data_IF_666075353036
#
_entry.id   IF_666075353036
#
_cell.length_a   1.000
_cell.length_b   1.000
_cell.length_c   1.000
_cell.angle_alpha   90.00
_cell.angle_beta   90.00
_cell.angle_gamma   90.00
#
_symmetry.space_group_name_H-M   'P 1'
#
loop_
_entity.id
_entity.type
_entity.pdbx_description
1 polymer ?
#
# COMPACT_ATOMS: atom_id res chain seq x y z
N UNK A 1 -20.50 10.71 24.66
CA UNK A 1 -20.12 10.77 23.78
C UNK A 1 -18.38 10.96 23.39
N UNK A 2 -18.16 10.51 22.03
CA UNK A 2 -16.65 10.37 21.69
C UNK A 2 -16.51 11.82 20.46
N UNK A 3 -15.28 12.11 20.87
CA UNK A 3 -14.59 13.15 19.59
C UNK A 3 -13.44 11.97 19.13
N UNK A 4 -13.79 12.31 17.51
CA UNK A 4 -12.90 11.67 16.77
C UNK A 4 -12.12 12.58 15.78
N UNK A 5 -10.83 12.85 15.82
CA UNK A 5 -9.82 13.81 15.10
C UNK A 5 -9.34 12.81 14.02
N UNK A 6 -9.39 13.59 12.73
CA UNK A 6 -8.94 12.85 11.07
C UNK A 6 -7.68 14.01 10.98
N UNK A 7 -6.39 12.92 10.83
CA UNK A 7 -5.32 14.15 9.92
C UNK A 7 -5.39 13.19 8.86
N UNK A 8 -5.20 14.12 7.78
CA UNK A 8 -4.99 13.67 6.32
C UNK A 8 -3.79 14.26 5.79
N UNK A 9 -3.14 14.81 7.04
CA UNK A 9 -1.79 15.65 6.43
C UNK A 9 -1.12 15.89 7.64
N UNK A 10 -0.08 16.31 7.48
CA UNK A 10 0.87 16.73 8.99
C UNK A 10 0.04 17.64 9.63
N UNK A 11 0.43 17.17 11.00
CA UNK A 11 -0.48 18.40 12.73
C UNK A 11 0.10 18.27 13.94
N UNK A 12 -0.45 19.33 14.32
CA UNK A 12 0.08 18.40 16.09
C UNK A 12 -1.83 18.28 16.69
N UNK A 13 -1.75 17.37 17.67
CA UNK A 13 -2.69 17.21 18.46
C UNK A 13 -2.27 17.48 19.83
N UNK A 14 -2.71 18.53 20.12
CA UNK A 14 -2.40 18.85 21.73
C UNK A 14 -3.43 18.49 23.01
N UNK A 15 -3.45 17.40 23.87
CA UNK A 15 -4.34 17.11 24.63
C UNK A 15 -3.55 18.79 26.18
N UNK A 16 -5.17 19.21 26.60
CA UNK A 16 -4.35 20.24 27.80
C UNK A 16 -4.63 19.66 28.97
N UNK A 17 -4.87 18.01 29.54
CA UNK A 17 -4.94 17.18 30.56
C UNK A 17 -4.68 15.88 29.87
N UNK A 18 -4.49 15.07 31.32
CA UNK A 18 -4.64 13.49 30.38
C UNK A 18 -5.69 13.06 30.51
N UNK A 19 -6.13 12.37 29.55
CA UNK A 19 -7.03 11.25 29.00
C UNK A 19 -6.16 10.22 28.14
N UNK A 20 -7.11 9.08 28.15
CA UNK A 20 -7.09 8.07 27.26
C UNK A 20 -7.51 8.39 25.86
N UNK A 21 -6.97 7.61 24.63
CA UNK A 21 -7.28 8.35 23.69
C UNK A 21 -6.83 6.52 22.78
N UNK A 22 -7.72 6.17 21.99
CA UNK A 22 -7.82 5.55 21.02
C UNK A 22 -7.25 6.02 19.61
N UNK A 23 -6.35 5.38 18.69
CA UNK A 23 -5.60 5.65 17.77
C UNK A 23 -6.02 4.20 16.90
N UNK A 24 -5.33 4.65 15.52
CA UNK A 24 -5.34 3.94 14.05
C UNK A 24 -4.04 5.14 13.32
N UNK A 25 -3.43 4.49 13.02
CA UNK A 25 -2.33 4.95 12.33
C UNK A 25 -2.19 3.90 11.18
N UNK A 26 -2.25 4.45 10.01
CA UNK A 26 -2.29 3.72 8.65
C UNK A 26 -1.26 4.32 7.53
N UNK A 27 0.00 3.94 7.15
CA UNK A 27 1.16 4.68 6.49
C UNK A 27 0.39 4.82 4.29
N UNK A 28 1.29 5.27 4.26
CA UNK A 28 1.01 5.64 2.67
C UNK A 28 1.64 4.04 1.75
N UNK A 29 0.16 3.58 1.19
CA UNK A 29 0.82 2.44 0.38
C UNK A 29 1.79 2.58 -0.23
N UNK A 30 2.34 1.72 -1.21
CA UNK A 30 3.34 1.26 -2.06
C UNK A 30 2.63 1.72 -3.56
N UNK A 31 3.27 2.40 -4.84
CA UNK A 31 3.10 2.08 -6.22
C UNK A 31 2.87 1.45 -6.73
N UNK A 32 2.04 1.30 -7.76
CA UNK A 32 2.34 -0.06 -8.30
C UNK A 32 3.47 -0.05 -9.53
N UNK A 33 3.97 -1.05 -10.21
CA UNK A 33 5.02 -1.15 -10.84
C UNK A 33 4.26 -0.92 -12.54
N UNK A 34 5.29 -0.40 -13.52
CA UNK A 34 4.87 -0.17 -14.96
C UNK A 34 5.69 -1.13 -15.76
N UNK A 35 4.68 -1.77 -16.54
CA UNK A 35 5.49 -2.76 -17.48
C UNK A 35 4.60 -2.48 -18.85
N UNK A 36 5.38 -2.40 -19.92
CA UNK A 36 4.66 -2.00 -21.44
C UNK A 36 5.72 -3.02 -22.43
N UNK A 37 6.60 -3.74 -22.20
CA UNK A 37 6.83 -4.85 -23.14
C UNK A 37 6.10 -5.65 -23.39
N UNK A 38 6.25 -5.91 -24.22
CA UNK A 38 5.48 -6.66 -25.05
C UNK A 38 4.94 -7.87 -24.71
N UNK A 39 5.18 -8.27 -23.62
CA UNK A 39 5.04 -9.63 -22.83
C UNK A 39 4.76 -9.26 -21.17
N UNK A 40 5.09 -8.51 -20.84
CA UNK A 40 4.81 -7.93 -19.44
C UNK A 40 3.50 -7.28 -19.13
N UNK A 41 3.66 -7.95 -17.20
CA UNK A 41 2.78 -7.04 -16.33
C UNK A 41 3.66 -6.15 -15.20
N UNK A 42 3.44 -5.49 -15.17
CA UNK A 42 3.52 -4.54 -13.95
C UNK A 42 2.26 -4.99 -12.56
N UNK A 43 3.45 -4.91 -11.63
CA UNK A 43 3.05 -5.41 -10.06
C UNK A 43 2.11 -4.61 -9.40
N UNK A 44 1.34 -4.81 -8.38
CA UNK A 44 0.85 -4.41 -7.66
C UNK A 44 1.47 -3.95 -6.49
N UNK A 45 1.55 -2.63 -5.54
CA UNK A 45 2.01 -2.10 -4.44
C UNK A 45 1.61 -2.78 -3.21
N UNK A 46 2.33 -2.75 -2.46
CA UNK A 46 1.58 -3.40 -1.04
C UNK A 46 1.05 -2.46 -0.15
N UNK A 47 0.33 -2.83 0.43
CA UNK A 47 -0.63 -1.64 1.58
C UNK A 47 0.30 -0.96 2.35
N UNK A 48 0.32 -0.06 2.78
CA UNK A 48 0.73 0.95 4.33
C UNK A 48 0.89 0.09 5.54
N UNK A 49 1.18 0.07 6.28
CA UNK A 49 1.67 -0.60 7.96
C UNK A 49 -0.19 0.02 8.40
N UNK A 50 -0.56 -1.18 8.97
CA UNK A 50 -1.78 -0.18 10.32
C UNK A 50 -1.31 -0.72 11.38
N UNK A 51 -1.61 0.71 12.51
CA UNK A 51 -1.19 0.40 13.82
C UNK A 51 -3.03 0.45 14.41
N UNK A 52 -2.64 0.01 15.32
CA UNK A 52 -4.22 0.45 16.22
C UNK A 52 -3.77 0.05 17.72
N UNK A 53 -4.67 0.59 18.67
CA UNK A 53 -4.69 0.25 19.91
C UNK A 53 -6.31 1.08 20.29
N UNK A 54 -6.89 0.55 21.32
CA UNK A 54 -7.85 1.33 21.76
C UNK A 54 -7.75 1.48 23.10
N UNK A 55 -6.58 1.92 23.82
CA UNK A 55 -6.11 2.75 24.92
C UNK A 55 -5.00 3.04 24.99
N UNK A 56 -4.96 4.23 24.95
CA UNK A 56 -2.73 4.80 24.93
C UNK A 56 -3.38 6.56 25.97
N UNK A 57 -2.53 6.16 27.27
CA UNK A 57 -2.89 7.27 28.31
C UNK A 57 -2.20 8.34 27.63
N UNK A 58 -2.27 9.85 27.14
CA UNK A 58 -2.14 10.63 26.54
C UNK A 58 -1.36 12.27 28.02
N UNK A 59 -0.42 12.84 28.42
CA UNK A 59 -0.01 13.66 28.83
C UNK A 59 -0.29 14.84 28.41
N UNK A 60 -0.76 16.02 28.81
CA UNK A 60 -1.03 17.60 28.57
C UNK A 60 0.14 17.45 27.64
N UNK A 61 0.39 18.19 26.55
CA UNK A 61 1.56 18.50 25.75
C UNK A 61 1.12 18.44 23.79
N UNK A 62 2.41 17.90 23.10
CA UNK A 62 2.13 18.36 21.74
C UNK A 62 2.66 16.94 21.35
N UNK A 63 1.93 16.45 20.60
CA UNK A 63 1.92 15.39 19.54
C UNK A 63 2.12 15.56 18.55
N UNK A 64 3.31 15.48 17.88
CA UNK A 64 3.33 15.82 16.32
C UNK A 64 2.68 14.69 15.53
N UNK A 65 2.18 14.55 14.26
CA UNK A 65 1.39 13.65 13.86
C UNK A 65 2.13 13.61 11.99
N UNK A 66 2.61 13.02 11.32
CA UNK A 66 3.27 13.30 10.40
C UNK A 66 2.35 11.82 9.65
N UNK A 67 1.80 12.62 8.27
CA UNK A 67 0.69 11.28 7.92
C UNK A 67 1.46 11.05 6.44
N UNK A 68 2.32 9.99 6.17
CA UNK A 68 2.48 9.47 4.63
C UNK A 68 1.84 9.16 3.72
N UNK A 69 2.79 9.76 2.21
CA UNK A 69 1.99 9.91 0.89
C UNK A 69 2.38 8.53 0.42
N UNK A 70 1.25 8.56 -0.27
CA UNK A 70 1.28 7.39 -1.51
C UNK A 70 2.51 7.08 -2.04
N UNK A 71 3.22 5.97 -2.18
CA UNK A 71 4.14 5.69 -3.11
C UNK A 71 3.77 6.23 -5.00
N UNK A 72 4.96 6.90 -5.69
CA UNK A 72 4.31 7.22 -7.03
C UNK A 72 4.14 5.52 -7.69
N UNK A 73 3.00 5.61 -8.83
CA UNK A 73 3.27 4.60 -9.61
C UNK A 73 4.36 4.51 -11.03
N UNK A 74 4.83 3.51 -11.20
CA UNK A 74 6.10 3.37 -12.12
C UNK A 74 5.52 4.03 -13.24
N UNK A 75 6.16 4.93 -14.28
CA UNK A 75 5.68 5.25 -15.37
C UNK A 75 6.58 4.93 -16.78
N UNK A 76 5.82 5.25 -17.81
CA UNK A 76 7.05 4.81 -19.28
C UNK A 76 7.01 3.25 -19.45
N UNK A 77 8.25 3.25 -19.77
CA UNK A 77 8.56 1.28 -20.29
C UNK A 77 9.53 0.70 -18.86
N UNK A 78 8.74 -0.27 -18.49
CA UNK A 78 9.45 -0.84 -17.23
C UNK A 78 9.86 -0.56 -16.33
N UNK A 79 9.26 0.35 -15.28
CA UNK A 79 9.77 0.80 -14.62
C UNK A 79 8.65 0.88 -13.03
N UNK A 80 9.74 0.00 -11.79
CA UNK A 80 8.83 -0.37 -10.80
C UNK A 80 7.93 1.30 -10.30
N UNK A 81 7.37 1.08 -8.80
CA UNK A 81 6.68 2.27 -8.41
C UNK A 81 7.73 2.50 -7.25
N UNK A 82 7.29 3.37 -6.23
CA UNK A 82 8.08 4.01 -5.38
C UNK A 82 7.51 3.57 -4.04
N UNK A 83 8.09 3.20 -3.14
CA UNK A 83 7.76 2.83 -1.59
C UNK A 83 7.10 3.95 -1.17
N UNK A 84 5.86 3.42 -0.42
CA UNK A 84 5.11 4.57 0.66
C UNK A 84 5.89 5.05 1.48
N UNK A 85 5.14 6.21 2.25
CA UNK A 85 6.18 7.06 3.22
C UNK A 85 5.21 6.73 4.60
N UNK A 86 6.10 6.60 5.73
CA UNK A 86 5.75 6.16 6.80
C UNK A 86 4.86 6.93 7.51
N UNK A 87 3.79 7.08 8.01
CA UNK A 87 3.39 7.75 8.99
C UNK A 87 3.56 7.52 10.65
N UNK A 88 3.39 8.90 11.23
CA UNK A 88 4.05 8.83 12.50
C UNK A 88 2.81 9.35 13.50
N UNK A 89 3.11 8.93 14.73
CA UNK A 89 2.18 9.50 16.18
C UNK A 89 2.81 9.47 17.51
N UNK A 90 2.85 9.87 18.05
CA UNK A 90 3.66 9.56 19.83
C UNK A 90 4.88 8.60 19.60
N UNK A 91 5.57 9.08 19.36
CA UNK A 91 7.05 7.42 19.17
C UNK A 91 6.38 6.94 18.01
N UNK A 92 5.21 5.98 18.07
CA UNK A 92 4.79 5.14 16.77
C UNK A 92 5.47 5.13 15.14
N UNK A 93 5.46 4.38 14.51
CA UNK A 93 6.12 4.57 13.37
C UNK A 93 4.79 3.47 12.88
N UNK A 94 4.11 3.61 11.57
CA UNK A 94 4.09 3.14 10.79
C UNK A 94 4.29 2.81 9.34
N UNK A 95 4.85 1.59 8.81
CA UNK A 95 5.97 1.40 7.73
C UNK A 95 4.98 1.77 6.37
N UNK A 96 5.20 2.73 5.42
CA UNK A 96 4.92 2.77 4.01
C UNK A 96 5.09 1.60 3.29
N UNK A 97 4.07 1.00 2.51
CA UNK A 97 4.10 -0.25 1.25
C UNK A 97 4.91 -0.04 0.40
N UNK A 98 5.54 -1.47 0.57
CA UNK A 98 6.48 -2.03 -0.44
C UNK A 98 6.03 -1.21 -2.14
N UNK A 99 6.87 -1.13 -3.06
CA UNK A 99 6.98 -0.35 -4.11
C UNK A 99 6.47 -1.91 -5.13
N UNK A 100 5.31 -2.06 -5.81
CA UNK A 100 5.15 -3.05 -7.09
C UNK A 100 6.30 -3.01 -8.08
N UNK A 101 6.70 -4.19 -8.48
CA UNK A 101 7.91 -4.06 -9.56
C UNK A 101 7.62 -3.80 -10.82
N UNK A 102 8.50 -3.21 -11.64
CA UNK A 102 8.36 -3.33 -13.37
C UNK A 102 9.36 -3.77 -13.81
N UNK A 103 9.07 -4.77 -14.80
CA UNK A 103 10.10 -5.86 -15.00
C UNK A 103 10.60 -5.23 -16.03
N UNK A 104 12.20 -5.27 -16.33
CA UNK A 104 13.14 -5.41 -17.28
C UNK A 104 13.85 -6.80 -17.50
N UNK A 105 13.90 -6.89 -19.06
CA UNK A 105 14.53 -8.18 -19.61
C UNK A 105 16.30 -8.37 -18.82
N UNK A 106 16.44 -7.27 -18.81
CA UNK A 106 18.24 -7.31 -18.33
C UNK A 106 18.43 -7.08 -16.79
N UNK A 107 17.71 -6.63 -16.14
CA UNK A 107 17.75 -6.13 -14.64
C UNK A 107 16.99 -7.00 -13.44
N UNK A 108 17.73 -8.20 -13.46
CA UNK A 108 17.40 -8.57 -12.41
C UNK A 108 16.58 -8.62 -10.66
N UNK A 109 16.98 -7.13 -10.56
CA UNK A 109 16.30 -6.44 -9.34
C UNK A 109 15.54 -6.06 -9.63
N UNK A 110 15.08 -4.89 -10.47
CA UNK A 110 13.57 -4.53 -11.00
C UNK A 110 12.49 -5.49 -11.60
N UNK A 111 12.69 -7.05 -11.11
CA UNK A 111 11.26 -7.41 -11.68
C UNK A 111 10.76 -8.22 -9.89
N UNK A 112 11.84 -7.71 -9.24
CA UNK A 112 11.11 -8.07 -7.40
C UNK A 112 10.50 -7.02 -6.86
N UNK A 113 9.59 -7.14 -6.17
CA UNK A 113 8.51 -6.53 -5.31
C UNK A 113 9.47 -5.84 -4.34
N UNK A 114 9.47 -4.62 -3.67
CA UNK A 114 9.87 -3.72 -2.79
C UNK A 114 9.34 -4.26 -1.56
N UNK A 115 10.22 -3.91 -0.06
CA UNK A 115 9.35 -4.70 0.99
C UNK A 115 8.85 -3.08 1.64
N UNK A 116 8.11 -3.61 2.28
CA UNK A 116 7.70 -2.12 3.56
C UNK A 116 6.77 -2.76 4.57
N UNK A 117 5.29 -2.04 5.12
CA UNK A 117 4.64 -2.11 5.73
C UNK A 117 3.54 -3.32 5.42
N UNK A 118 3.32 -3.81 4.67
CA UNK A 118 3.10 -4.77 3.23
C UNK A 118 3.92 -5.07 2.11
N UNK A 119 4.56 -5.81 1.39
CA UNK A 119 5.30 -6.05 0.50
C UNK A 119 4.34 -6.31 -0.96
N UNK A 120 5.22 -5.32 -2.01
CA UNK A 120 4.62 -5.23 -3.20
C UNK A 120 5.29 -6.79 -4.10
N UNK A 121 4.25 -6.57 -4.92
CA UNK A 121 4.43 -8.02 -5.65
C UNK A 121 5.29 -7.85 -6.76
N UNK A 122 6.20 -9.17 -6.99
CA UNK A 122 6.96 -9.64 -8.40
C UNK A 122 6.46 -9.29 -10.02
N UNK A 123 7.02 -8.66 -10.59
CA UNK A 123 6.91 -8.70 -12.32
C UNK A 123 7.46 -9.90 -12.85
N UNK A 124 6.27 -10.48 -13.84
CA UNK A 124 6.77 -11.19 -15.15
C UNK A 124 8.16 -10.86 -15.68
N UNK A 125 9.27 -11.88 -16.48
CA UNK A 125 10.11 -11.73 -17.20
C UNK A 125 9.71 -12.39 -18.47
N UNK A 126 10.25 -12.13 -19.39
CA UNK A 126 10.10 -13.66 -21.05
C UNK A 126 10.88 -14.18 -20.71
N UNK A 127 12.07 -14.64 -20.22
CA UNK A 127 13.00 -15.70 -20.16
C UNK A 127 13.69 -15.98 -19.17
N UNK A 128 13.03 -16.90 -18.01
CA UNK A 128 13.48 -17.33 -16.38
C UNK A 128 12.39 -16.82 -15.68
N UNK A 129 12.85 -16.86 -14.47
CA UNK A 129 12.13 -17.33 -13.47
C UNK A 129 11.06 -15.62 -13.28
N UNK A 130 9.91 -15.49 -12.88
CA UNK A 130 9.36 -14.39 -12.35
C UNK A 130 10.04 -13.83 -11.45
N UNK A 131 9.83 -12.63 -11.04
CA UNK A 131 10.60 -11.91 -9.50
C UNK A 131 9.68 -12.17 -8.59
N UNK A 132 10.00 -12.20 -6.91
CA UNK A 132 9.33 -12.46 -6.26
C UNK A 132 8.23 -11.60 -5.33
N UNK A 133 8.00 -11.43 -4.85
CA UNK A 133 7.20 -10.55 -3.77
C UNK A 133 8.04 -10.15 -3.00
N UNK A 134 7.60 -8.84 -2.61
CA UNK A 134 8.97 -8.46 -1.68
C UNK A 134 8.03 -8.67 -0.10
N UNK A 135 8.59 -8.75 1.10
CA UNK A 135 8.13 -9.04 2.43
C UNK A 135 7.69 -7.96 3.26
N UNK A 136 6.77 -8.54 4.12
CA UNK A 136 6.54 -7.57 4.82
C UNK A 136 7.51 -7.41 6.39
N UNK A 137 7.68 -6.33 6.47
CA UNK A 137 8.85 -5.65 7.43
C UNK A 137 8.63 -5.51 8.72
N UNK A 138 7.24 -5.35 9.04
CA UNK A 138 6.17 -5.09 10.17
C UNK A 138 4.94 -6.00 10.02
N UNK A 139 3.80 -5.34 10.37
CA UNK A 139 2.85 -5.70 11.15
C UNK A 139 1.92 -6.01 9.91
N UNK A 140 1.99 -6.17 8.44
CA UNK A 140 1.70 -6.43 7.03
C UNK A 140 1.84 -7.68 6.76
N UNK A 141 1.69 -7.98 5.41
CA UNK A 141 1.88 -9.31 4.70
C UNK A 141 2.57 -9.31 3.61
N UNK A 142 3.22 -10.07 2.94
CA UNK A 142 4.18 -10.49 1.83
C UNK A 142 3.37 -9.81 0.68
N UNK A 143 4.14 -9.78 -0.71
CA UNK A 143 3.41 -9.52 -1.94
C UNK A 143 3.57 -10.86 -2.23
N UNK A 144 3.02 -11.45 -3.46
CA UNK A 144 2.96 -12.38 -4.21
C UNK A 144 4.02 -12.28 -5.37
N UNK A 145 4.12 -13.77 -5.98
CA UNK A 145 5.09 -13.63 -6.90
C UNK A 145 4.75 -13.34 -8.18
N UNK A 146 5.45 -13.60 -9.21
CA UNK A 146 5.41 -13.21 -10.82
C UNK A 146 4.71 -14.54 -11.24
N UNK A 147 4.36 -14.98 -11.89
CA UNK A 147 4.07 -16.41 -12.26
C UNK A 147 4.48 -15.91 -14.10
N UNK A 148 5.65 -16.44 -14.49
CA UNK A 148 6.53 -16.68 -15.78
C UNK A 148 6.78 -17.95 -16.44
N UNK A 149 5.65 -18.52 -17.18
CA UNK A 149 5.44 -20.28 -17.74
C UNK A 149 5.83 -20.51 -19.20
N UNK A 150 5.41 -18.57 -20.31
CA UNK A 150 5.09 -18.71 -21.25
C UNK A 150 5.32 -17.33 -22.05
N UNK A 151 5.77 -17.30 -22.92
CA UNK A 151 5.33 -15.84 -23.57
C UNK A 151 3.68 -15.63 -23.78
N UNK A 152 2.91 -16.51 -23.11
CA UNK A 152 1.23 -16.63 -23.02
C UNK A 152 0.63 -15.98 -22.40
N UNK A 153 1.04 -16.83 -21.18
CA UNK A 153 0.61 -16.16 -19.26
C UNK A 153 1.77 -15.21 -18.45
N UNK A 154 2.40 -14.46 -19.01
CA UNK A 154 2.67 -13.63 -17.81
C UNK A 154 1.88 -13.02 -16.88
N UNK A 155 1.94 -13.13 -16.15
CA UNK A 155 1.38 -12.22 -14.82
C UNK A 155 2.12 -11.50 -13.47
N UNK A 156 1.83 -10.46 -13.21
CA UNK A 156 2.70 -10.08 -12.42
C UNK A 156 1.79 -10.45 -11.06
N UNK A 157 2.83 -10.34 -9.89
CA UNK A 157 1.78 -10.15 -8.53
C UNK A 157 1.79 -9.57 -8.36
N UNK A 158 0.47 -9.60 -6.95
CA UNK A 158 -0.16 -8.93 -6.02
C UNK A 158 0.11 -8.15 -5.44
N UNK A 159 -0.02 -7.11 -4.71
CA UNK A 159 0.88 -6.45 -3.46
C UNK A 159 0.37 -7.26 -2.12
N UNK A 160 1.07 -7.38 -1.02
CA UNK A 160 0.14 -7.62 0.26
C UNK A 160 -0.72 -6.00 1.12
N UNK A 161 -1.83 -6.49 1.55
CA UNK A 161 -2.57 -6.23 2.62
C UNK A 161 -1.98 -6.36 3.85
N UNK A 162 -3.14 -5.23 4.96
CA UNK A 162 -2.57 -5.62 6.21
C UNK A 162 -3.21 -6.52 6.63
N UNK A 163 -4.69 -7.34 5.86
CA UNK A 163 -5.25 -8.31 6.20
C UNK A 163 -4.49 -9.60 5.90
N UNK A 164 -4.07 -9.84 4.76
CA UNK A 164 -3.62 -11.04 3.69
C UNK A 164 -2.55 -10.49 2.80
N UNK A 165 -2.08 -11.81 2.67
CA UNK A 165 -0.55 -12.15 1.78
C UNK A 165 -1.63 -11.29 0.50
N UNK A 166 -0.31 -10.59 -0.38
CA UNK A 166 -1.29 -10.86 -2.14
C UNK A 166 -1.42 -12.06 -2.55
N UNK A 167 -2.24 -12.70 -3.45
CA UNK A 167 -2.30 -14.02 -4.19
C UNK A 167 -1.63 -14.28 -5.60
N UNK A 168 -0.49 -15.22 -5.43
CA UNK A 168 -0.39 -15.23 -6.86
C UNK A 168 -1.24 -15.36 -8.06
N UNK A 169 -1.21 -14.82 -8.33
CA UNK A 169 -2.15 -14.81 -10.05
C UNK A 169 -2.42 -15.99 -11.02
N UNK A 170 -3.82 -16.41 -10.43
CA UNK A 170 -4.34 -17.63 -11.21
C UNK A 170 -5.12 -17.03 -12.15
N UNK A 171 -4.93 -17.12 -13.72
CA UNK A 171 -6.36 -16.52 -14.59
C UNK A 171 -5.78 -14.89 -15.20
N UNK A 172 -6.96 -14.74 -15.48
CA UNK A 172 -7.54 -13.97 -15.96
C UNK A 172 -6.96 -12.09 -14.62
N UNK A 173 -7.50 -12.76 -13.53
CA UNK A 173 -7.50 -11.28 -12.12
C UNK A 173 -6.90 -12.20 -11.50
N UNK A 174 -5.89 -11.46 -10.66
CA UNK A 174 -5.56 -11.76 -9.47
C UNK A 174 -5.92 -10.58 -8.43
N UNK A 175 -6.19 -10.81 -7.46
CA UNK A 175 -6.62 -9.95 -6.27
C UNK A 175 -5.25 -9.25 -5.44
N UNK A 176 -5.03 -7.87 -4.87
CA UNK A 176 -4.21 -7.80 -3.79
C UNK A 176 -4.53 -8.23 -2.60
N UNK A 177 -3.58 -8.12 -1.62
CA UNK A 177 -4.37 -8.83 -0.30
C UNK A 177 -4.94 -7.91 0.34
N UNK A 178 -5.89 -8.21 1.18
CA UNK A 178 -7.05 -7.81 2.03
C UNK A 178 -6.85 -6.60 2.71
N UNK A 179 -7.48 -5.57 3.11
CA UNK A 179 -7.16 -4.52 4.28
C UNK A 179 -8.02 -5.30 5.31
N UNK A 180 -7.42 -4.42 6.69
CA UNK A 180 -7.87 -4.66 7.51
C UNK A 180 -9.19 -3.51 8.00
N UNK A 181 -10.64 -4.40 9.13
CA UNK A 181 -11.48 -3.33 9.06
C UNK A 181 -11.24 -2.83 10.07
N UNK A 182 -11.43 -1.59 10.56
CA UNK A 182 -11.50 -0.90 11.77
C UNK A 182 -12.84 0.58 12.15
N UNK A 183 -13.59 0.04 12.90
CA UNK A 183 -14.40 1.30 13.32
C UNK A 183 -14.36 2.78 14.39
N UNK A 184 -13.20 2.82 13.99
CA UNK A 184 -12.67 4.00 14.84
C UNK A 184 -13.36 5.12 15.08
N UNK A 185 -13.97 5.58 13.68
CA UNK A 185 -15.04 6.37 12.82
C UNK A 185 -16.21 6.54 13.77
N UNK A 186 -16.72 4.96 14.05
CA UNK A 186 -18.38 4.44 14.54
C UNK A 186 -18.91 4.05 13.23
N UNK A 187 -18.54 3.41 12.38
CA UNK A 187 -18.84 2.48 11.15
C UNK A 187 -17.38 1.58 11.05
N UNK A 188 -17.29 0.17 10.02
CA UNK A 188 -16.61 -0.28 10.04
C UNK A 188 -15.94 0.09 8.50
N UNK A 189 -14.84 0.77 8.50
CA UNK A 189 -13.91 0.99 7.16
C UNK A 189 -12.88 0.35 7.20
N UNK A 190 -12.40 -0.91 5.77
CA UNK A 190 -11.24 -1.41 5.03
C UNK A 190 -10.26 -0.22 5.02
N UNK A 191 -9.47 -0.83 5.64
CA UNK A 191 -7.98 0.29 5.15
C UNK A 191 -6.90 -0.80 5.02
N UNK A 192 -5.94 -0.40 4.26
CA UNK A 192 -4.40 -0.84 3.99
C UNK A 192 -4.37 -2.14 3.09
N UNK A 193 -5.54 -2.23 1.93
CA UNK A 193 -6.00 -3.32 0.92
C UNK A 193 -4.18 -3.35 0.05
N UNK A 194 -3.82 -4.52 -0.30
CA UNK A 194 -2.82 -4.30 -1.18
C UNK A 194 -3.34 -4.13 -3.10
N UNK A 195 -2.63 -3.93 -3.46
CA UNK A 195 -2.63 -3.44 -5.07
C UNK A 195 -2.59 -4.80 -6.24
N UNK A 196 -3.63 -4.65 -7.03
CA UNK A 196 -3.42 -5.49 -8.01
C UNK A 196 -2.74 -5.83 -8.90
N UNK A 197 -2.03 -6.88 -9.54
CA UNK A 197 -0.88 -6.85 -10.87
C UNK A 197 -1.80 -6.52 -11.76
N UNK A 198 -0.82 -6.41 -13.01
CA UNK A 198 -1.44 -6.34 -14.38
C UNK A 198 -1.42 -7.73 -15.05
N UNK A 199 -2.09 -7.82 -16.06
CA UNK A 199 -1.58 -9.10 -17.10
C UNK A 199 -1.28 -8.61 -18.61
N UNK A 200 -0.64 -9.46 -19.18
CA UNK A 200 -0.25 -9.29 -20.66
C UNK A 200 -1.42 -8.95 -21.75
N UNK A 201 -2.82 -9.78 -21.81
CA UNK A 201 -3.96 -9.37 -22.71
C UNK A 201 -4.85 -8.37 -22.20
N UNK A 202 -4.47 -8.30 -20.93
CA UNK A 202 -5.47 -7.57 -20.09
C UNK A 202 -5.12 -5.63 -19.50
N UNK A 203 -5.24 -5.13 -20.69
CA UNK A 203 -4.98 -3.86 -20.09
C UNK A 203 -5.85 -3.35 -18.51
N UNK A 204 -5.06 -3.56 -17.29
CA UNK A 204 -6.13 -3.30 -16.26
C UNK A 204 -6.11 -1.77 -16.57
N UNK A 205 -6.97 -1.24 -16.74
CA UNK A 205 -7.18 -0.13 -17.41
C UNK A 205 -7.79 1.12 -16.06
N UNK A 206 -8.18 0.11 -15.04
CA UNK A 206 -9.25 0.34 -13.87
C UNK A 206 -7.94 0.54 -12.45
N UNK A 207 -7.31 1.42 -12.84
CA UNK A 207 -6.46 1.68 -11.27
C UNK A 207 -7.32 2.87 -10.54
N UNK A 208 -8.54 2.61 -9.84
CA UNK A 208 -9.16 3.14 -8.77
C UNK A 208 -8.73 2.46 -7.35
N UNK A 209 -7.77 3.12 -6.77
CA UNK A 209 -7.71 3.16 -5.50
C UNK A 209 -8.42 4.47 -5.14
N UNK A 210 -9.77 4.28 -5.36
CA UNK A 210 -10.38 5.42 -4.19
C UNK A 210 -10.95 4.73 -3.50
N UNK A 211 -10.08 5.69 -2.61
CA UNK A 211 -11.70 5.70 -0.80
C UNK A 211 -10.88 5.20 -0.12
N UNK A 212 -9.64 4.27 0.20
CA UNK A 212 -9.53 3.61 1.36
C UNK A 212 -7.59 4.26 1.46
N UNK A 213 -7.41 4.59 3.00
CA UNK A 213 -6.06 5.31 3.29
C UNK A 213 -5.07 3.85 3.36
N UNK A 214 -3.75 4.13 2.65
CA UNK A 214 -2.96 3.26 3.26
C UNK A 214 -3.31 1.96 1.82
N UNK A 215 -3.54 1.78 0.78
CA UNK A 215 -3.99 0.95 -0.05
C UNK A 215 -2.43 0.88 -1.23
N UNK A 216 -2.20 -0.18 -1.76
CA UNK A 216 -1.42 -0.02 -2.76
C UNK A 216 -1.63 0.05 -3.77
N UNK A 217 -0.76 0.61 -4.33
CA UNK A 217 -1.41 1.10 -6.47
C UNK A 217 -1.40 0.03 -6.76
N UNK A 218 -2.17 0.24 -7.97
CA UNK A 218 -2.43 -0.90 -8.98
C UNK A 218 -1.27 -1.14 -9.74
N UNK A 219 -0.77 -2.31 -10.71
CA UNK A 219 -0.04 -2.66 -11.47
C UNK A 219 -0.33 -2.48 -12.67
N UNK A 220 0.20 -1.88 -13.88
CA UNK A 220 -0.10 -1.83 -15.25
C UNK A 220 0.55 -2.54 -15.82
N UNK A 221 -0.11 -3.56 -16.91
CA UNK A 221 0.69 -3.77 -18.51
C UNK A 221 -0.20 -2.71 -19.52
N UNK A 222 1.22 -2.67 -20.40
CA UNK A 222 0.90 -1.78 -21.50
C UNK A 222 1.15 -2.39 -22.96
N UNK A 223 0.34 -2.84 -24.08
CA UNK A 223 1.25 -2.86 -24.99
C UNK A 223 2.03 -1.76 -25.32
N UNK A 224 3.12 -2.39 -26.53
CA UNK A 224 4.36 -2.59 -26.71
C UNK A 224 4.67 -1.05 -27.44
N UNK A 225 4.74 0.27 -26.97
CA UNK A 225 4.90 1.66 -27.23
C UNK A 225 3.98 2.51 -26.84
N UNK A 226 2.91 2.30 -25.85
CA UNK A 226 2.07 2.74 -25.24
C UNK A 226 2.78 3.48 -23.95
N UNK A 227 2.05 4.65 -23.77
CA UNK A 227 2.94 5.38 -22.58
C UNK A 227 1.49 5.45 -21.29
N UNK A 228 1.75 4.88 -20.99
CA UNK A 228 1.20 4.83 -19.69
C UNK A 228 1.62 5.17 -18.21
N UNK A 229 1.04 5.23 -17.20
CA UNK A 229 1.45 4.85 -15.59
C UNK A 229 0.63 4.14 -14.80
N UNK A 230 1.37 3.23 -13.55
CA UNK A 230 0.52 2.66 -13.19
C UNK A 230 0.05 3.44 -12.19
N UNK A 231 -0.62 3.24 -11.15
CA UNK A 231 -1.62 3.69 -9.90
C UNK A 231 -0.39 4.36 -8.81
N UNK A 232 -0.45 5.46 -8.71
CA UNK A 232 0.05 6.27 -7.28
C UNK A 232 -0.71 5.07 -6.13
N UNK A 233 -0.08 4.42 -5.12
CA UNK A 233 -0.60 4.22 -3.55
C UNK A 233 -1.73 5.36 -2.98
N UNK A 234 -2.31 4.63 -2.30
CA UNK A 234 -3.28 5.60 -1.04
C UNK A 234 -2.32 6.26 -0.08
N UNK A 235 -2.74 7.28 0.00
CA UNK A 235 -2.12 8.53 1.29
C UNK A 235 -2.50 7.52 2.61
N UNK A 236 -1.81 7.95 3.83
CA UNK A 236 -1.96 7.44 5.36
C UNK A 236 -3.03 8.14 6.07
N UNK A 237 -3.04 7.96 7.01
CA UNK A 237 -4.33 8.88 7.81
C UNK A 237 -4.36 8.41 9.10
N UNK A 238 -3.75 9.24 10.04
CA UNK A 238 -4.22 9.05 11.64
C UNK A 238 -5.58 9.47 12.05
N UNK A 239 -5.68 8.46 12.97
CA UNK A 239 -7.07 8.88 13.42
C UNK A 239 -7.12 8.95 14.99
N UNK A 240 -7.58 9.88 15.59
CA UNK A 240 -7.37 9.65 17.04
C UNK A 240 -9.05 9.38 17.62
N UNK A 241 -10.11 8.54 18.26
CA UNK A 241 -10.84 8.85 19.43
C UNK A 241 -10.71 9.13 20.56
N UNK A 242 -11.39 9.81 21.35
CA UNK A 242 -11.60 10.03 22.82
C UNK A 242 -12.55 10.19 23.31
N UNK A 243 -13.21 10.29 24.98
CA UNK A 243 -14.76 10.54 25.36
C UNK A 243 -14.29 12.10 25.41
N UNK A 244 -15.44 12.49 24.92
CA UNK A 244 -15.63 13.97 24.94
C UNK A 244 -15.36 15.04 26.14
N UNK A 245 -16.10 14.41 27.45
CA UNK A 245 -16.70 14.60 28.61
C UNK A 245 -15.05 14.88 29.35
N UNK A 246 -15.14 16.23 30.04
CA UNK A 246 -13.82 16.37 30.65
C UNK A 246 -12.48 16.82 29.79
N UNK A 247 -12.34 16.83 28.80
CA UNK A 247 -11.09 16.33 27.91
C UNK A 247 -11.07 17.99 27.14
N UNK A 248 -9.95 18.26 27.47
CA UNK A 248 -9.52 20.10 26.04
C UNK A 248 -8.37 19.44 25.51
N UNK A 249 -8.50 20.13 24.10
CA UNK A 249 -7.29 19.58 23.36
C UNK A 249 -7.47 21.13 21.76
N UNK A 250 -6.73 21.16 21.53
CA UNK A 250 -6.52 22.04 20.80
C UNK A 250 -5.79 21.39 19.50
#
# INVERSE_FOLDING_TARGET
SYTVITFTGDGTFTPESSFNVEYLIVAGGGGGGMNNASNGGGAGGGAGEMLENTSTNLTAGNYSVVVGTGGVGGTGVQNGGTKGVDSTWNSLTAEGGGAGAGARESDSILKNGGSGGSGGGGSPIESGTGGTGGSSQTGGNDGANATSNDNTNMRAGNGGGAGSAGVDSTGSSGSGGDGKSNSITGSAVNYASGGTGGWYFGMNTSASNTGAYGNGGQGRAGSAGSSGSASTGGNGVVILRFLTSGNTYE
#
